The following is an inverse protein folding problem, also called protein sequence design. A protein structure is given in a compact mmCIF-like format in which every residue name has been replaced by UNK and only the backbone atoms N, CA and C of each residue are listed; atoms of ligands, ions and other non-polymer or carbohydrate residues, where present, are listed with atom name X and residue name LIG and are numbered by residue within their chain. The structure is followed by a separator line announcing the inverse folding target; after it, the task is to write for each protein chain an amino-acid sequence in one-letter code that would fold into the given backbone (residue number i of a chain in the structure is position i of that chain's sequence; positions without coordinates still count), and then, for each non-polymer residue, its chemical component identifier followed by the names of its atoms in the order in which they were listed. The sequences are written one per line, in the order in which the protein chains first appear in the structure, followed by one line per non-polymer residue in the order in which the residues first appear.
data_IF_383777622480
#
_entry.id   IF_383777622480
#
_cell.length_a   1.000
_cell.length_b   1.000
_cell.length_c   1.000
_cell.angle_alpha   90.00
_cell.angle_beta   90.00
_cell.angle_gamma   90.00
#
_symmetry.space_group_name_H-M   'P 1'
#
loop_
_entity.id
_entity.type
_entity.pdbx_description
1 polymer ?
#
# COMPACT_ATOMS: atom_id res chain seq x y z
N UNK A 1 7.89 -4.88 7.81
CA UNK A 1 7.35 -4.86 6.58
C UNK A 1 7.27 -3.42 6.03
N UNK A 2 7.64 -2.69 5.06
CA UNK A 2 7.56 -1.54 4.85
C UNK A 2 6.19 -1.67 3.59
N UNK A 3 5.68 -0.30 3.87
CA UNK A 3 4.51 -0.44 3.11
C UNK A 3 4.75 1.10 2.41
N UNK A 4 4.50 1.03 1.28
CA UNK A 4 4.89 2.78 0.58
C UNK A 4 3.54 2.91 -0.06
N UNK A 5 2.82 3.99 -0.35
CA UNK A 5 2.13 4.46 -0.92
C UNK A 5 2.32 5.60 -1.92
N UNK A 6 2.00 5.07 -2.98
CA UNK A 6 2.35 6.15 -4.50
C UNK A 6 1.65 7.37 -5.03
N UNK A 7 2.08 8.38 -4.57
CA UNK A 7 0.58 9.59 -4.92
C UNK A 7 1.34 10.83 -5.00
N UNK A 8 0.37 11.85 -4.92
CA UNK A 8 0.70 13.14 -5.02
C UNK A 8 -0.37 13.84 -4.22
N UNK A 9 -1.10 13.09 -3.25
CA UNK A 9 -1.76 13.31 -2.85
C UNK A 9 -3.55 13.94 -2.95
N UNK A 10 -3.78 12.71 -4.22
CA UNK A 10 -5.06 12.78 -4.72
C UNK A 10 -6.06 12.17 -3.82
N UNK A 11 -7.45 12.35 -4.52
CA UNK A 11 -8.34 11.69 -3.26
C UNK A 11 -8.35 10.12 -2.98
N UNK A 12 -7.69 9.23 -4.30
CA UNK A 12 -7.91 7.97 -3.83
C UNK A 12 -6.79 7.52 -3.36
N UNK A 13 -5.66 8.79 -3.58
CA UNK A 13 -4.09 8.60 -2.42
C UNK A 13 -4.62 8.51 -1.19
N UNK A 14 -5.26 9.19 -1.17
CA UNK A 14 -5.88 9.48 0.67
C UNK A 14 -6.80 8.41 0.90
N UNK A 15 -7.62 8.30 0.33
CA UNK A 15 -8.32 6.95 1.04
C UNK A 15 -7.99 4.93 0.79
N UNK A 16 -6.67 5.03 0.03
CA UNK A 16 -5.21 4.25 -0.04
C UNK A 16 -4.83 3.91 1.20
N UNK A 17 -4.75 5.11 1.82
CA UNK A 17 -3.51 5.53 3.00
C UNK A 17 -4.50 4.58 4.10
N UNK A 18 -6.20 5.39 3.81
CA UNK A 18 -7.21 5.13 5.45
C UNK A 18 -7.36 3.77 4.93
N UNK A 19 -7.46 3.41 3.70
CA UNK A 19 -7.97 1.82 4.08
C UNK A 19 -6.56 1.17 4.64
N UNK A 20 -5.55 0.96 3.93
CA UNK A 20 -4.25 0.23 4.66
C UNK A 20 -4.35 0.69 5.99
N UNK A 21 -4.30 1.80 6.32
CA UNK A 21 -4.40 1.97 8.29
C UNK A 21 -5.46 1.15 8.86
N UNK A 22 -6.68 0.74 8.31
CA UNK A 22 -7.37 0.55 8.94
C UNK A 22 -7.25 -1.25 8.53
N UNK A 23 -6.60 -2.05 7.82
CA UNK A 23 -6.83 -3.03 7.47
C UNK A 23 -5.22 -3.44 8.33
N UNK A 24 -4.22 -2.25 8.77
CA UNK A 24 -3.20 -2.99 9.55
C UNK A 24 -4.06 -3.09 11.14
N UNK A 25 -4.99 -2.45 11.67
CA UNK A 25 -5.42 -1.97 12.98
C UNK A 25 -6.03 -3.45 13.15
N UNK A 26 -6.81 -4.07 12.10
CA UNK A 26 -8.06 -4.75 12.01
C UNK A 26 -7.31 -6.27 12.09
N UNK A 27 -5.92 -6.49 11.76
CA UNK A 27 -5.08 -7.57 11.54
C UNK A 27 -4.26 -7.33 12.60
N UNK A 28 -3.90 -6.68 13.56
CA UNK A 28 -2.83 -6.56 14.35
C UNK A 28 -1.52 -6.54 14.56
N UNK A 29 -1.41 -6.04 13.44
CA UNK A 29 0.10 -6.26 12.54
C UNK A 29 0.84 -4.79 13.24
N UNK A 30 1.59 -5.16 14.32
CA UNK A 30 2.70 -4.12 15.11
C UNK A 30 3.30 -3.34 14.32
N UNK A 31 4.67 -3.95 13.11
CA UNK A 31 6.11 -3.82 12.98
C UNK A 31 5.87 -3.20 11.66
N UNK A 32 5.03 -2.70 10.92
CA UNK A 32 4.66 -2.05 9.80
C UNK A 32 5.21 -0.38 9.81
N UNK A 33 6.05 -0.04 8.64
CA UNK A 33 6.25 1.10 8.53
C UNK A 33 5.21 1.54 7.29
N UNK A 34 4.43 2.70 7.44
CA UNK A 34 3.93 3.33 5.95
C UNK A 34 4.41 4.39 5.58
N UNK A 35 4.84 4.53 4.53
CA UNK A 35 5.03 5.64 3.92
C UNK A 35 4.91 6.23 2.51
N UNK A 36 4.54 7.63 2.83
CA UNK A 36 3.42 8.15 1.83
C UNK A 36 4.79 9.07 0.66
N UNK A 37 4.83 8.37 -0.45
CA UNK A 37 5.73 8.70 -1.42
C UNK A 37 4.88 9.77 -2.95
N UNK A 38 5.31 10.96 -2.27
CA UNK A 38 4.74 11.82 -3.80
C UNK A 38 5.69 12.55 -4.54
N UNK A 39 7.03 12.01 -4.29
CA UNK A 39 8.82 12.23 -5.44
C UNK A 39 7.99 11.23 -6.60
N UNK A 40 7.79 12.13 -7.89
CA UNK A 40 7.63 11.75 -9.09
C UNK A 40 8.45 10.75 -9.68
N UNK A 41 9.57 10.52 -9.44
CA UNK A 41 10.90 10.00 -9.72
C UNK A 41 10.88 8.99 -8.97
N UNK A 42 10.60 8.63 -7.55
CA UNK A 42 10.22 7.70 -7.00
C UNK A 42 9.13 7.03 -7.10
N UNK A 43 7.81 7.55 -7.85
CA UNK A 43 7.06 7.17 -8.09
C UNK A 43 7.30 5.97 -9.67
N UNK A 44 8.00 6.62 -10.62
CA UNK A 44 7.90 6.15 -11.45
C UNK A 44 9.54 5.29 -11.74
N UNK A 45 9.97 4.77 -10.61
CA UNK A 45 10.78 3.74 -10.63
C UNK A 45 9.81 2.28 -10.58
N UNK A 46 8.46 2.22 -10.16
CA UNK A 46 7.51 1.10 -10.07
C UNK A 46 6.70 1.34 -11.09
N UNK A 47 6.27 2.76 -11.44
CA UNK A 47 4.64 2.92 -12.39
C UNK A 47 4.66 3.94 -12.76
N UNK A 48 4.10 4.14 -14.02
CA UNK A 48 3.65 5.39 -14.93
C UNK A 48 3.00 6.21 -13.94
N UNK A 49 3.31 7.60 -13.32
CA UNK A 49 2.33 9.06 -13.03
C UNK A 49 0.97 8.68 -13.37
N UNK A 50 0.44 8.45 -14.03
CA UNK A 50 -0.67 8.55 -14.76
C UNK A 50 -1.26 7.04 -13.79
N UNK A 51 -1.11 6.05 -13.35
CA UNK A 51 -1.59 5.09 -12.91
C UNK A 51 -1.76 4.91 -11.52
N UNK A 52 -1.06 6.47 -10.62
CA UNK A 52 -1.27 6.79 -9.34
C UNK A 52 -3.04 6.60 -9.02
N UNK A 53 -3.26 5.96 -7.71
CA UNK A 53 -2.20 5.55 -6.15
C UNK A 53 -1.80 4.29 -6.37
N UNK A 54 -0.56 3.99 -6.23
CA UNK A 54 0.37 2.76 -6.19
C UNK A 54 0.31 2.29 -4.62
N UNK A 55 0.47 1.14 -4.81
CA UNK A 55 0.83 0.35 -3.25
C UNK A 55 1.97 -0.53 -4.02
N UNK A 56 2.79 -0.40 -2.98
CA UNK A 56 4.33 -1.19 -2.75
C UNK A 56 4.26 -1.95 -1.14
N UNK A 57 4.48 -2.95 -0.96
CA UNK A 57 4.59 -3.82 0.32
C UNK A 57 6.60 -4.80 -0.17
N UNK A 58 7.16 -4.11 0.83
CA UNK A 58 8.39 -4.67 1.14
C UNK A 58 9.45 -4.23 -0.75
N UNK A 59 8.77 -3.59 -1.27
CA UNK A 59 9.70 -3.12 -2.58
C UNK A 59 8.85 -4.31 -3.98
N UNK A 60 7.70 -4.61 -3.17
CA UNK A 60 6.99 -5.44 -4.63
C UNK A 60 5.67 -4.43 -4.49
N UNK A 61 5.46 -4.06 -5.89
CA UNK A 61 4.05 -3.13 -6.61
C UNK A 61 3.40 -4.11 -6.58
N UNK A 62 1.53 -4.30 -5.74
CA UNK A 62 0.99 -5.10 -5.48
C UNK A 62 -0.47 -4.16 -6.45
N UNK A 63 -0.24 -3.21 -7.11
CA UNK A 63 -1.53 -2.54 -7.17
C UNK A 63 -1.38 -1.23 -7.69
N UNK A 64 -2.12 -0.82 -8.65
CA UNK A 64 -1.99 0.63 -9.39
C UNK A 64 -3.48 0.85 -9.94
N UNK A 65 -3.83 2.62 -9.37
CA UNK A 65 -4.88 2.55 -10.40
C UNK A 65 -5.71 2.43 -10.20
N UNK A 66 -6.23 1.82 -8.87
CA UNK A 66 -7.41 1.47 -8.50
C UNK A 66 -7.43 1.21 -6.42
N UNK A 67 -9.00 1.74 -6.35
CA UNK A 67 -8.58 0.70 -4.49
C UNK A 67 -9.16 -0.66 -4.46
N UNK A 68 -8.04 -1.36 -4.15
CA UNK A 68 -8.16 -2.66 -3.50
C UNK A 68 -9.13 -2.61 -2.23
N UNK A 69 -10.39 -3.66 -2.37
CA UNK A 69 -11.29 -3.78 -1.33
C UNK A 69 -10.26 -4.51 0.17
N UNK A 70 -11.45 -4.34 1.37
CA UNK A 70 -10.46 -4.98 2.29
C UNK A 70 -9.82 -6.54 2.00
N UNK A 71 -10.68 -6.98 1.48
CA UNK A 71 -10.12 -8.66 1.85
C UNK A 71 -8.94 -8.72 0.40
N UNK A 72 -9.17 -7.81 -0.12
CA UNK A 72 -7.42 -8.21 -0.93
C UNK A 72 -6.43 -7.63 -0.14
N UNK A 73 -6.69 -5.96 0.48
CA UNK A 73 -5.67 -5.84 1.16
C UNK A 73 -4.98 -7.19 2.54
N UNK A 74 -6.12 -7.35 3.42
CA UNK A 74 -6.43 -8.41 4.10
C UNK A 74 -5.25 -9.51 3.61
N UNK A 75 -5.29 -10.27 2.56
CA UNK A 75 -4.76 -11.26 1.98
C UNK A 75 -3.04 -10.72 1.54
N UNK A 76 -2.89 -9.43 1.09
CA UNK A 76 -1.60 -9.20 1.12
C UNK A 76 -0.91 -9.36 2.09
N UNK A 77 -1.55 -8.83 3.34
CA UNK A 77 -0.86 -8.44 4.71
C UNK A 77 -0.77 -10.11 5.42
N UNK A 78 -1.83 -10.70 5.11
CA UNK A 78 -1.65 -12.42 5.90
C UNK A 78 -0.71 -12.63 5.95
N UNK A 79 -0.22 -13.05 4.84
CA UNK A 79 1.53 -14.09 5.40
C UNK A 79 2.51 -13.78 6.00
N UNK A 80 2.14 -11.64 6.38
CA UNK A 80 3.18 -11.24 7.42
C UNK A 80 2.66 -11.80 8.80
N UNK A 81 1.38 -12.05 8.78
CA UNK A 81 1.07 -12.28 9.74
C UNK A 81 1.07 -13.55 10.50
N UNK A 82 1.19 -14.53 9.50
CA UNK A 82 1.33 -16.21 9.77
C UNK A 82 2.53 -16.80 8.80
N UNK A 83 3.40 -16.30 9.29
CA UNK A 83 4.55 -17.00 8.40
C UNK A 83 5.34 -18.35 8.43
N UNK A 84 4.21 -19.08 9.48
CA UNK A 84 5.05 -20.38 9.70
C UNK A 84 3.86 -21.50 8.92
N UNK A 85 2.66 -20.69 7.89
CA UNK A 85 1.81 -21.27 6.99
C UNK A 85 2.83 -21.80 5.70
#
# INVERSE_FOLDING_TARGET
MKVEILGTGCYNCLKLEELVNQVILDLGISSVEIERVSDERRIRHYMPLDEIPGLVIDGHLVSTNQLPDREELQRWFAPVQNPAS
#
